data_IF_426225095681
#
_entry.id   IF_426225095681
#
_cell.length_a   1.000
_cell.length_b   1.000
_cell.length_c   1.000
_cell.angle_alpha   90.00
_cell.angle_beta   90.00
_cell.angle_gamma   90.00
#
_symmetry.space_group_name_H-M   'P 1'
#
loop_
_entity.id
_entity.type
_entity.pdbx_description
1 polymer ?
#
# COMPACT_ATOMS: atom_id res chain seq x y z
N UNK A 1 -14.11 -7.11 -6.85
CA UNK A 1 -13.16 -7.56 -7.54
C UNK A 1 -11.83 -7.70 -6.03
N UNK A 2 -10.66 -8.59 -6.08
CA UNK A 2 -9.72 -7.74 -5.71
C UNK A 2 -7.94 -7.74 -6.13
N UNK A 3 -7.83 -6.79 -5.15
CA UNK A 3 -6.30 -6.57 -6.48
C UNK A 3 -5.19 -6.06 -5.30
N UNK A 4 -4.76 -6.84 -5.78
CA UNK A 4 -2.84 -6.49 -4.47
C UNK A 4 -1.89 -5.59 -5.32
N UNK A 5 -1.94 -4.40 -5.37
CA UNK A 5 -1.02 -3.91 -5.83
C UNK A 5 0.08 -3.53 -5.14
N UNK A 6 1.50 -3.85 -6.06
CA UNK A 6 3.00 -4.24 -5.42
C UNK A 6 3.82 -2.96 -5.91
N UNK A 7 4.62 -2.74 -5.19
CA UNK A 7 5.33 -1.12 -5.63
C UNK A 7 6.90 -1.10 -4.39
N UNK A 8 8.03 -1.14 -5.19
CA UNK A 8 8.89 -0.43 -4.40
C UNK A 8 8.99 0.78 -3.31
N UNK A 9 8.05 1.71 -3.83
CA UNK A 9 7.92 2.89 -2.89
C UNK A 9 6.39 3.25 -3.34
N UNK A 10 6.03 4.20 -1.80
CA UNK A 10 4.60 5.11 -2.03
C UNK A 10 4.64 6.05 -1.19
N UNK A 11 4.15 7.49 -1.33
CA UNK A 11 3.84 8.29 -0.87
C UNK A 11 2.89 8.01 0.41
N UNK A 12 2.68 8.25 1.64
CA UNK A 12 3.88 9.31 2.38
C UNK A 12 5.28 8.62 3.05
N UNK A 13 4.83 7.47 2.57
CA UNK A 13 5.65 6.94 3.63
C UNK A 13 7.40 6.39 2.79
N UNK A 14 7.52 5.90 1.93
CA UNK A 14 8.93 6.51 1.13
C UNK A 14 9.23 6.92 -0.55
N UNK A 15 9.68 7.62 -0.70
CA UNK A 15 9.41 7.96 -2.20
C UNK A 15 11.02 8.49 -2.29
N UNK A 16 11.65 7.95 -3.68
CA UNK A 16 12.58 8.46 -4.45
C UNK A 16 12.00 8.84 -5.48
N UNK A 17 11.34 8.47 -6.25
CA UNK A 17 11.00 9.14 -7.57
C UNK A 17 9.43 9.28 -7.66
N UNK A 18 9.17 9.42 -9.16
CA UNK A 18 7.60 9.71 -9.43
C UNK A 18 6.34 8.02 -9.04
N UNK A 19 7.54 7.09 -9.06
CA UNK A 19 6.32 5.68 -8.61
C UNK A 19 5.78 6.15 -7.12
N UNK A 20 6.53 6.70 -6.26
CA UNK A 20 5.83 6.59 -5.18
C UNK A 20 4.31 7.70 -4.98
N UNK A 21 4.79 8.89 -5.67
CA UNK A 21 3.26 9.55 -6.14
C UNK A 21 2.52 8.43 -6.82
N UNK A 22 2.95 7.85 -8.01
CA UNK A 22 1.37 7.02 -8.51
C UNK A 22 1.20 5.85 -7.77
N UNK A 23 1.84 5.30 -6.73
CA UNK A 23 1.49 4.45 -5.92
C UNK A 23 1.22 4.11 -4.76
N UNK A 24 1.27 5.47 -4.37
CA UNK A 24 0.25 6.34 -3.29
C UNK A 24 -0.95 6.80 -3.72
N UNK A 25 -0.98 7.34 -5.12
CA UNK A 25 -2.35 8.03 -5.01
C UNK A 25 -3.08 7.59 -5.43
N UNK A 26 -2.98 5.86 -6.66
CA UNK A 26 -3.41 5.95 -7.79
C UNK A 26 -4.48 4.56 -6.86
N UNK A 27 -4.08 3.27 -6.38
CA UNK A 27 -4.80 2.19 -5.53
C UNK A 27 -5.83 3.17 -4.00
N UNK A 28 -5.53 4.36 -4.03
CA UNK A 28 -6.52 5.28 -3.04
C UNK A 28 -7.20 5.35 -3.45
N UNK A 29 -7.29 6.46 -4.45
CA UNK A 29 -8.46 6.91 -5.51
C UNK A 29 -9.00 5.74 -6.17
N UNK A 30 -8.82 4.59 -6.64
CA UNK A 30 -9.88 3.72 -6.61
C UNK A 30 -11.11 3.16 -5.87
N UNK A 31 -10.16 3.45 -4.51
CA UNK A 31 -11.27 2.80 -3.86
C UNK A 31 -12.20 3.88 -3.06
N UNK A 32 -11.56 4.88 -3.62
CA UNK A 32 -12.65 6.17 -3.15
C UNK A 32 -13.46 6.31 -4.38
N UNK A 33 -13.28 5.60 -5.60
CA UNK A 33 -14.17 6.14 -6.94
C UNK A 33 -15.23 5.33 -6.70
N UNK A 34 -14.21 4.15 -6.12
CA UNK A 34 -15.21 2.34 -6.80
C UNK A 34 -15.76 1.64 -4.87
N UNK A 35 -16.03 2.17 -4.12
CA UNK A 35 -16.14 1.61 -2.77
C UNK A 35 -16.67 0.24 -3.14
N UNK A 36 -16.07 -0.72 -2.54
CA UNK A 36 -16.57 -1.98 -2.21
C UNK A 36 -17.72 -2.56 -1.75
N UNK A 37 -18.54 -1.44 -0.79
CA UNK A 37 -19.73 -1.36 -0.08
C UNK A 37 -20.86 -1.31 -1.47
N UNK A 38 -20.14 -0.56 -2.39
CA UNK A 38 -21.32 -0.40 -3.47
C UNK A 38 -21.00 -1.35 -4.64
N UNK A 39 -20.25 -2.42 -4.37
CA UNK A 39 -19.37 -3.28 -5.03
C UNK A 39 -18.38 -3.16 -6.50
N UNK A 40 -17.53 -2.02 -5.75
CA UNK A 40 -16.32 -1.87 -6.21
C UNK A 40 -15.05 -2.50 -6.09
N UNK A 41 -14.29 -2.45 -5.93
CA UNK A 41 -12.87 -2.85 -5.88
C UNK A 41 -12.25 -2.84 -4.38
N UNK A 42 -11.78 -4.31 -4.45
CA UNK A 42 -10.85 -4.22 -2.99
C UNK A 42 -9.51 -4.14 -3.45
N UNK A 43 -9.21 -3.16 -3.00
CA UNK A 43 -7.71 -3.00 -3.76
C UNK A 43 -7.00 -2.67 -2.41
N UNK A 44 -5.77 -3.09 -2.50
CA UNK A 44 -4.32 -2.98 -1.49
C UNK A 44 -2.84 -2.52 -1.48
N UNK A 45 -2.41 -1.98 -1.60
CA UNK A 45 -1.15 -1.84 -1.51
C UNK A 45 0.00 -2.47 -0.26
N UNK A 46 1.36 -2.86 -0.69
CA UNK A 46 2.23 -3.70 -0.82
C UNK A 46 3.63 -3.47 -0.92
N UNK A 47 4.63 -2.73 -0.27
CA UNK A 47 5.60 -2.07 -0.27
C UNK A 47 6.72 -2.82 0.70
N UNK A 48 7.88 -2.81 0.58
CA UNK A 48 8.79 -3.42 1.15
C UNK A 48 8.87 -2.32 2.41
N UNK A 49 8.87 -3.18 3.49
CA UNK A 49 9.36 -2.27 4.89
C UNK A 49 10.73 -1.52 5.11
N UNK A 50 10.74 -0.56 4.61
CA UNK A 50 12.16 0.14 3.97
C UNK A 50 12.47 0.66 5.76
N UNK A 51 13.65 0.87 5.82
CA UNK A 51 14.36 1.47 7.31
C UNK A 51 14.19 2.99 7.86
N UNK A 52 13.41 3.91 6.55
CA UNK A 52 13.71 5.06 6.12
C UNK A 52 11.99 5.52 6.66
N UNK A 53 11.00 4.35 6.87
CA UNK A 53 9.45 4.69 6.90
C UNK A 53 9.29 5.20 8.89
N UNK A 54 8.67 6.56 8.90
CA UNK A 54 8.82 6.72 10.45
C UNK A 54 7.74 6.24 10.83
N UNK A 55 8.23 5.36 11.84
CA UNK A 55 7.54 3.96 12.76
C UNK A 55 6.72 4.92 13.84
N UNK A 56 6.69 6.39 14.37
CA UNK A 56 6.32 6.68 15.30
C UNK A 56 4.95 7.84 14.96
N UNK A 57 5.37 8.35 13.34
CA UNK A 57 4.58 9.06 12.90
C UNK A 57 3.45 8.06 12.25
N UNK A 58 3.50 7.09 11.93
CA UNK A 58 2.38 5.77 11.28
C UNK A 58 1.90 5.00 11.76
N UNK A 59 2.28 4.75 13.26
CA UNK A 59 1.44 4.07 14.25
C UNK A 59 1.04 2.86 13.21
N UNK A 60 2.27 2.11 13.25
CA UNK A 60 2.46 0.64 12.50
C UNK A 60 1.81 -0.48 13.34
N UNK A 61 1.97 -1.28 12.82
CA UNK A 61 1.21 -2.49 13.57
C UNK A 61 1.63 -3.88 12.96
N UNK A 62 2.16 -4.76 13.36
CA UNK A 62 2.13 -5.84 12.63
C UNK A 62 1.17 -6.54 13.02
N UNK A 63 0.59 -7.32 11.96
CA UNK A 63 -0.40 -8.11 11.95
C UNK A 63 -0.90 -9.80 11.70
N UNK A 64 0.31 -9.72 10.84
CA UNK A 64 0.72 -11.31 10.77
C UNK A 64 2.45 -11.46 10.24
N UNK A 65 2.53 -12.97 9.93
CA UNK A 65 3.54 -13.00 9.24
C UNK A 65 3.76 -14.57 8.18
N UNK A 66 4.24 -14.78 7.75
CA UNK A 66 4.08 -15.95 6.67
C UNK A 66 5.36 -16.39 6.49
N UNK A 67 5.70 -17.56 6.35
CA UNK A 67 6.75 -18.63 6.06
C UNK A 67 6.59 -18.56 4.69
N UNK A 68 7.74 -18.00 3.85
CA UNK A 68 7.58 -18.85 2.41
C UNK A 68 8.79 -20.20 2.21
N UNK A 69 8.12 -20.82 1.90
CA UNK A 69 8.93 -22.44 1.18
C UNK A 69 10.30 -21.81 0.56
N UNK A 70 11.50 -22.22 1.04
CA UNK A 70 12.82 -22.02 0.76
C UNK A 70 13.25 -23.61 0.08
#
# INVERSE_FOLDING_TARGET
MKVLFIASEAHPFVKIGGLGDVAGTLPLNIRELYPVETGGVDIRLAIPFHHVIDKDKFDLRAITSFQIPG
#
